data_IF_897346230752
#
_entry.id   IF_897346230752
#
_cell.length_a   1.000
_cell.length_b   1.000
_cell.length_c   1.000
_cell.angle_alpha   90.00
_cell.angle_beta   90.00
_cell.angle_gamma   90.00
#
_symmetry.space_group_name_H-M   'P 1'
#
loop_
_entity.id
_entity.type
_entity.pdbx_description
1 polymer ?
#
# COMPACT_ATOMS: atom_id res chain seq x y z
N UNK A 1 -15.96 6.71 2.49
CA UNK A 1 -14.96 7.19 1.38
C UNK A 1 -13.87 8.52 1.77
N UNK A 2 -12.67 7.83 2.28
CA UNK A 2 -11.98 9.19 3.00
C UNK A 2 -11.83 10.68 1.69
N UNK A 3 -11.42 11.67 2.70
CA UNK A 3 -11.61 13.00 1.12
C UNK A 3 -10.03 12.51 0.95
N UNK A 4 -9.67 14.03 0.34
CA UNK A 4 -7.88 14.18 0.40
C UNK A 4 -7.32 14.14 1.30
N UNK A 5 -7.41 15.00 2.66
CA UNK A 5 -6.59 15.51 3.54
C UNK A 5 -6.72 13.55 4.26
N UNK A 6 -7.49 13.30 4.46
CA UNK A 6 -7.08 11.92 4.99
C UNK A 6 -6.79 10.77 4.52
N UNK A 7 -6.77 10.77 3.05
CA UNK A 7 -5.82 10.24 2.38
C UNK A 7 -4.08 10.65 2.43
N UNK A 8 -4.38 11.36 2.17
CA UNK A 8 -3.04 12.29 2.27
C UNK A 8 -2.52 12.32 3.82
N UNK A 9 -3.16 12.04 4.75
CA UNK A 9 -3.00 12.31 6.43
C UNK A 9 -2.18 10.80 6.38
N UNK A 10 -3.29 9.77 6.19
CA UNK A 10 -2.87 8.16 6.05
C UNK A 10 -1.65 8.09 5.51
N UNK A 11 -1.15 7.98 4.06
CA UNK A 11 -0.27 8.15 3.57
C UNK A 11 1.37 8.65 4.36
N UNK A 12 1.17 10.12 5.08
CA UNK A 12 2.06 10.47 5.46
C UNK A 12 2.17 9.64 7.10
N UNK A 13 1.35 9.49 7.91
CA UNK A 13 1.81 8.43 8.65
C UNK A 13 1.92 7.12 8.85
N UNK A 14 2.08 6.97 7.15
CA UNK A 14 2.41 5.15 7.17
C UNK A 14 3.53 4.93 7.17
N UNK A 15 4.45 4.51 8.10
CA UNK A 15 5.65 4.13 8.35
C UNK A 15 5.47 2.55 8.87
N UNK A 16 7.35 2.32 8.27
CA UNK A 16 6.97 0.47 8.96
C UNK A 16 7.35 0.38 9.97
N UNK A 17 6.36 -0.12 11.02
CA UNK A 17 6.58 -0.31 12.48
C UNK A 17 7.52 -1.95 12.63
N UNK A 18 8.78 -1.76 12.89
CA UNK A 18 9.37 -3.09 13.68
C UNK A 18 9.36 -3.32 15.24
N UNK A 19 9.11 -2.50 15.83
CA UNK A 19 8.90 -3.14 17.31
C UNK A 19 7.52 -3.18 17.84
N UNK A 20 7.19 -3.83 18.50
CA UNK A 20 5.66 -3.68 18.66
C UNK A 20 5.65 -3.90 20.30
N UNK A 21 4.54 -3.25 20.84
CA UNK A 21 4.09 -3.94 22.08
C UNK A 21 4.06 -4.95 22.42
N UNK A 22 4.19 -5.79 23.41
CA UNK A 22 3.95 -7.10 23.76
C UNK A 22 2.72 -7.35 24.73
N UNK A 23 1.43 -6.90 23.89
CA UNK A 23 0.25 -6.90 24.14
C UNK A 23 -0.52 -7.21 23.42
N UNK A 24 -2.09 -7.84 23.77
CA UNK A 24 -3.25 -8.54 22.84
C UNK A 24 -4.19 -7.21 22.79
N UNK A 25 -4.80 -7.13 22.11
CA UNK A 25 -5.69 -6.08 21.57
C UNK A 25 -6.88 -6.75 22.07
N UNK A 26 -7.64 -5.35 23.00
CA UNK A 26 -9.05 -5.63 23.89
C UNK A 26 -10.38 -5.31 22.78
N UNK A 27 -11.52 -5.88 22.83
CA UNK A 27 -12.83 -5.94 22.41
C UNK A 27 -12.93 -5.45 21.07
N UNK A 28 -12.95 -4.04 21.35
CA UNK A 28 -13.34 -2.62 20.77
C UNK A 28 -11.79 -2.39 20.13
N UNK A 29 -10.83 -2.68 20.45
CA UNK A 29 -9.71 -2.95 19.29
C UNK A 29 -9.75 -3.51 17.99
N UNK A 30 -10.11 -5.20 18.38
CA UNK A 30 -9.99 -6.30 17.22
C UNK A 30 -11.45 -5.51 16.51
N UNK A 31 -12.44 -4.94 16.67
CA UNK A 31 -13.40 -3.98 16.31
C UNK A 31 -13.17 -3.50 15.33
N UNK A 32 -12.34 -2.54 15.78
CA UNK A 32 -11.70 -1.68 14.90
C UNK A 32 -10.84 -2.24 13.35
N UNK A 33 -9.93 -3.42 14.35
CA UNK A 33 -9.17 -3.37 13.33
C UNK A 33 -9.71 -4.64 12.18
N UNK A 34 -10.89 -5.18 12.54
CA UNK A 34 -12.09 -6.17 11.85
C UNK A 34 -12.72 -5.08 10.50
N UNK A 35 -13.11 -3.59 11.16
CA UNK A 35 -13.58 -2.62 10.79
C UNK A 35 -13.00 -1.85 9.55
N UNK A 36 -11.39 -1.98 9.83
CA UNK A 36 -10.25 -1.21 8.78
C UNK A 36 -9.92 -2.49 7.51
N UNK A 37 -11.18 -3.62 7.42
CA UNK A 37 -10.59 -4.70 6.09
C UNK A 37 -12.61 -4.35 5.47
N UNK A 38 -13.22 -3.44 5.85
CA UNK A 38 -14.57 -2.74 4.89
C UNK A 38 -14.79 -1.92 4.04
N UNK A 39 -15.49 -2.08 3.27
CA UNK A 39 -14.97 -0.77 2.26
C UNK A 39 -13.70 -0.53 1.19
N UNK A 40 -13.06 -1.76 1.44
CA UNK A 40 -12.08 -1.45 0.62
C UNK A 40 -12.60 -1.82 -1.18
N UNK A 41 -11.66 -1.19 -1.57
CA UNK A 41 -11.47 -1.61 -3.07
C UNK A 41 -11.06 -2.58 -3.95
N UNK A 42 -11.55 -3.52 -5.06
CA UNK A 42 -11.08 -4.73 -5.27
C UNK A 42 -10.67 -4.33 -7.09
N UNK A 43 -9.60 -5.20 -7.42
CA UNK A 43 -9.34 -4.62 -8.88
C UNK A 43 -10.66 -5.77 -9.84
N UNK A 44 -10.25 -6.74 -9.49
CA UNK A 44 -11.13 -8.06 -10.25
C UNK A 44 -12.34 -7.62 -9.54
N UNK A 45 -13.67 -8.29 -10.61
CA UNK A 45 -15.17 -8.37 -10.53
C UNK A 45 -15.65 -9.82 -9.70
N UNK A 46 -14.69 -10.86 -9.08
CA UNK A 46 -14.89 -11.70 -8.35
C UNK A 46 -15.05 -11.05 -6.94
N UNK A 47 -15.50 -10.09 -6.84
CA UNK A 47 -14.93 -9.75 -5.20
C UNK A 47 -13.45 -9.37 -4.31
N UNK A 48 -13.64 -8.87 -3.08
CA UNK A 48 -12.42 -8.45 -2.42
C UNK A 48 -11.97 -10.11 -1.49
N UNK A 49 -10.42 -10.03 -1.54
CA UNK A 49 -10.00 -11.16 -0.86
C UNK A 49 -10.74 -11.44 0.36
N UNK A 50 -10.52 -12.54 0.86
CA UNK A 50 -10.79 -13.07 2.00
C UNK A 50 -10.12 -12.95 3.38
N UNK A 51 -9.97 -11.71 3.61
CA UNK A 51 -9.12 -11.03 4.87
C UNK A 51 -9.78 -11.69 6.23
N UNK A 52 -8.62 -11.49 6.87
CA UNK A 52 -8.97 -12.08 8.79
C UNK A 52 -7.63 -11.48 9.47
N UNK A 53 -8.14 -11.06 10.09
CA UNK A 53 -7.34 -11.14 11.77
C UNK A 53 -7.13 -12.05 12.53
N UNK A 54 -5.91 -12.34 12.82
CA UNK A 54 -5.55 -13.82 14.14
C UNK A 54 -4.57 -13.01 14.78
N UNK A 55 -5.11 -13.13 16.03
CA UNK A 55 -4.21 -12.48 17.71
C UNK A 55 -3.21 -13.36 17.72
N UNK A 56 -3.21 -14.69 16.95
CA UNK A 56 -1.97 -15.22 17.32
C UNK A 56 -0.74 -15.58 16.66
N UNK A 57 0.10 -14.32 17.26
CA UNK A 57 1.40 -13.72 16.60
C UNK A 57 1.90 -13.30 17.81
N UNK A 58 3.31 -13.95 17.57
CA UNK A 58 4.29 -14.02 19.29
C UNK A 58 5.04 -12.77 19.48
N UNK A 59 5.41 -11.77 18.38
CA UNK A 59 6.34 -10.23 18.56
C UNK A 59 5.18 -9.22 18.36
N UNK A 60 3.77 -9.18 18.00
CA UNK A 60 2.92 -7.95 17.83
C UNK A 60 1.48 -8.29 17.96
N UNK A 61 0.83 -7.34 18.50
CA UNK A 61 -0.78 -7.77 18.77
C UNK A 61 -1.85 -9.07 17.95
N UNK A 62 -0.74 -8.57 16.56
CA UNK A 62 -1.33 -9.84 15.75
C UNK A 62 -0.91 -9.13 14.16
N UNK A 63 -1.61 -10.46 13.72
CA UNK A 63 -1.63 -9.99 11.76
C UNK A 63 -3.12 -9.84 10.94
N UNK A 64 -3.14 -9.71 10.41
CA UNK A 64 -3.90 -9.45 9.14
C UNK A 64 -3.52 -9.90 7.61
N UNK A 65 -4.25 -11.29 7.27
CA UNK A 65 -3.59 -11.75 6.11
C UNK A 65 -4.67 -12.31 5.14
N UNK A 66 -4.90 -11.94 3.82
CA UNK A 66 -6.03 -12.99 3.08
C UNK A 66 -5.61 -14.42 2.72
N UNK A 67 -6.92 -15.25 2.73
CA UNK A 67 -7.02 -17.04 2.65
C UNK A 67 -6.40 -17.12 0.72
N UNK A 68 -5.78 -17.27 0.44
CA UNK A 68 -5.51 -17.85 -0.80
C UNK A 68 -4.74 -18.89 -1.29
N UNK A 69 -5.37 -18.69 -2.46
CA UNK A 69 -5.19 -20.58 -3.14
C UNK A 69 -4.69 -20.37 -4.36
N UNK A 70 -4.56 -19.23 -5.08
CA UNK A 70 -3.92 -18.87 -6.49
C UNK A 70 -3.00 -17.72 -5.97
N UNK A 71 -1.91 -17.68 -6.37
CA UNK A 71 -0.59 -16.96 -6.22
C UNK A 71 -0.58 -16.47 -7.87
N UNK A 72 -1.17 -16.88 -8.16
CA UNK A 72 -0.78 -15.77 -9.93
C UNK A 72 -0.48 -14.61 -9.98
N UNK A 73 0.15 -14.13 -10.95
CA UNK A 73 0.28 -12.16 -10.39
C UNK A 73 -0.73 -11.47 -10.41
N UNK A 74 -1.48 -11.70 -11.17
CA UNK A 74 -2.90 -10.82 -10.71
C UNK A 74 -3.41 -10.90 -9.80
N UNK A 75 -3.49 -11.89 -8.82
CA UNK A 75 -3.78 -12.32 -7.50
C UNK A 75 -3.11 -11.55 -6.27
N UNK A 76 -1.56 -11.61 -6.69
CA UNK A 76 -0.60 -10.96 -6.49
C UNK A 76 -0.89 -9.32 -5.99
N UNK A 77 -1.40 -9.03 -6.84
CA UNK A 77 -1.59 -7.24 -7.31
C UNK A 77 -2.39 -7.12 -6.33
N UNK A 78 -4.01 -7.70 -6.60
CA UNK A 78 -4.84 -7.53 -5.12
C UNK A 78 -4.70 -7.70 -4.19
N UNK A 79 -3.69 -8.41 -4.08
CA UNK A 79 -3.34 -9.04 -2.11
C UNK A 79 -2.75 -7.31 -1.56
N UNK A 80 -1.70 -7.30 -2.87
CA UNK A 80 -0.96 -5.51 -2.46
C UNK A 80 -1.82 -4.31 -2.30
N UNK A 81 -3.25 -4.51 -3.20
CA UNK A 81 -3.86 -3.24 -3.54
C UNK A 81 -4.80 -3.23 -2.60
N UNK A 82 -5.32 -4.74 -1.83
CA UNK A 82 -6.90 -4.80 -1.06
C UNK A 82 -5.80 -4.36 0.56
N UNK A 83 -4.58 -4.84 0.66
CA UNK A 83 -3.79 -4.83 1.76
C UNK A 83 -3.15 -3.60 1.77
N UNK A 84 -3.12 -2.82 0.75
CA UNK A 84 -2.05 -1.25 1.49
C UNK A 84 -3.15 -0.55 2.11
N UNK A 85 -4.79 -0.98 1.71
CA UNK A 85 -5.58 0.14 1.92
C UNK A 85 -6.40 -0.35 3.47
N UNK A 86 -5.94 -1.70 3.77
CA UNK A 86 -6.15 -1.94 5.60
C UNK A 86 -5.33 -1.30 5.89
N UNK A 87 -3.95 -1.55 5.41
CA UNK A 87 -2.48 -0.69 6.45
C UNK A 87 -2.79 0.51 6.45
N UNK A 88 -3.32 1.41 5.47
CA UNK A 88 -4.18 2.61 5.49
C UNK A 88 -4.98 3.30 6.14
N UNK A 89 -6.19 2.13 6.42
CA UNK A 89 -7.07 2.26 7.68
C UNK A 89 -6.73 2.09 9.07
N UNK A 90 -5.42 0.81 9.11
CA UNK A 90 -5.12 0.91 10.69
C UNK A 90 -4.50 1.99 11.03
N UNK A 91 -3.39 2.49 10.24
CA UNK A 91 -2.87 3.51 10.39
C UNK A 91 -3.66 4.73 10.83
N UNK A 92 -4.40 5.38 9.97
CA UNK A 92 -5.76 6.30 11.04
C UNK A 92 -6.17 6.00 11.89
N UNK A 93 -6.35 4.61 12.35
CA UNK A 93 -6.94 4.06 13.57
C UNK A 93 -5.89 3.85 14.73
N UNK A 94 -4.56 4.77 14.31
CA UNK A 94 -3.60 4.56 15.81
C UNK A 94 -2.59 3.57 15.37
N UNK A 95 -3.21 2.08 14.85
CA UNK A 95 -2.08 1.31 14.39
C UNK A 95 -0.77 1.16 13.64
N UNK A 96 0.42 1.01 14.86
CA UNK A 96 1.50 0.32 13.98
C UNK A 96 1.29 -0.66 12.61
N UNK A 97 1.95 -0.65 11.72
CA UNK A 97 1.57 -1.94 10.53
C UNK A 97 3.10 -1.78 10.35
N UNK A 98 3.42 -3.71 9.50
CA UNK A 98 4.65 -3.75 8.67
C UNK A 98 4.01 -4.73 7.91
N UNK A 99 3.95 -4.50 6.49
CA UNK A 99 4.40 -5.52 6.01
C UNK A 99 5.58 -6.54 6.12
N UNK A 100 5.50 -8.27 6.16
CA UNK A 100 6.13 -8.95 6.96
C UNK A 100 5.91 -10.67 5.93
N UNK A 101 7.55 -11.41 5.36
CA UNK A 101 7.52 -12.62 5.06
C UNK A 101 8.06 -13.15 6.21
N UNK A 102 7.05 -14.67 6.24
CA UNK A 102 7.65 -15.52 7.19
C UNK A 102 7.70 -16.78 6.53
N UNK A 103 8.50 -18.04 6.75
CA UNK A 103 8.60 -19.19 5.58
C UNK A 103 7.60 -19.80 4.63
N UNK A 104 6.52 -19.67 5.61
CA UNK A 104 5.16 -20.03 5.12
C UNK A 104 4.57 -19.11 4.78
N UNK A 105 4.92 -18.62 4.52
CA UNK A 105 3.07 -17.20 4.51
C UNK A 105 4.07 -15.86 2.95
N UNK A 106 3.81 -16.21 2.07
CA UNK A 106 4.21 -15.52 1.12
C UNK A 106 4.34 -13.18 1.70
N UNK A 107 3.21 -13.03 2.37
CA UNK A 107 2.93 -12.11 2.79
C UNK A 107 2.02 -11.87 3.98
N UNK A 108 2.15 -10.88 5.07
CA UNK A 108 1.39 -10.54 5.74
C UNK A 108 1.50 -9.13 6.44
N UNK A 109 0.33 -8.58 6.80
CA UNK A 109 0.29 -7.27 7.65
C UNK A 109 0.15 -7.51 9.30
N UNK A 110 1.81 -7.77 10.33
CA UNK A 110 2.18 -6.85 11.53
C UNK A 110 1.60 -5.77 11.19
N UNK A 111 0.24 -6.37 13.27
CA UNK A 111 -0.11 -4.52 13.49
C UNK A 111 -0.18 -4.68 14.97
N UNK A 112 0.17 -3.78 15.55
CA UNK A 112 0.07 -3.48 17.19
C UNK A 112 0.40 -2.08 17.29
N UNK A 113 0.54 -1.89 18.81
CA UNK A 113 1.12 -0.71 19.21
C UNK A 113 2.62 -0.65 19.02
N UNK A 114 3.33 0.08 18.83
CA UNK A 114 4.30 1.06 18.65
C UNK A 114 5.35 0.49 20.02
N UNK A 115 6.08 -0.21 20.34
CA UNK A 115 6.94 -0.22 21.65
C UNK A 115 7.14 1.02 22.36
N UNK A 116 6.96 1.59 23.26
CA UNK A 116 7.39 2.71 23.84
C UNK A 116 8.72 2.41 24.87
N UNK A 117 9.63 3.06 23.78
CA UNK A 117 10.81 3.30 24.71
C UNK A 117 11.09 4.26 23.76
N UNK A 118 12.59 5.19 24.70
CA UNK A 118 12.96 6.68 23.79
C UNK A 118 13.70 6.06 22.39
N UNK A 119 15.04 5.30 22.47
CA UNK A 119 15.18 4.75 21.24
C UNK A 119 13.89 4.16 19.99
N UNK A 120 12.94 3.31 20.22
CA UNK A 120 12.21 2.80 19.11
C UNK A 120 11.49 4.61 18.66
N UNK A 121 10.97 5.32 19.89
CA UNK A 121 10.46 6.97 19.29
C UNK A 121 11.30 7.21 18.16
N UNK A 122 12.48 7.68 19.01
CA UNK A 122 14.01 8.04 18.16
C UNK A 122 14.43 7.57 16.17
N UNK A 123 13.85 6.07 16.20
CA UNK A 123 14.24 5.63 14.93
C UNK A 123 12.91 5.42 14.28
N UNK A 124 11.56 5.33 15.08
CA UNK A 124 10.08 5.88 14.05
C UNK A 124 10.46 7.24 13.77
N UNK A 125 11.03 8.31 13.81
CA UNK A 125 10.96 9.82 13.82
C UNK A 125 12.12 9.49 13.05
N UNK A 126 13.30 9.24 13.07
CA UNK A 126 14.73 9.05 12.13
C UNK A 126 13.78 8.34 10.52
N UNK A 127 13.14 7.52 10.80
CA UNK A 127 11.95 6.69 9.85
C UNK A 127 11.29 7.73 8.79
N UNK A 128 11.01 8.42 9.83
CA UNK A 128 9.74 9.37 8.65
C UNK A 128 10.46 11.16 8.49
N UNK A 129 11.06 11.41 9.33
CA UNK A 129 12.51 12.42 8.65
C UNK A 129 13.22 11.85 7.63
N UNK A 130 13.52 10.91 7.22
CA UNK A 130 14.45 9.69 6.04
C UNK A 130 13.39 9.54 5.13
N UNK A 131 12.46 9.58 5.27
CA UNK A 131 11.57 8.94 4.15
C UNK A 131 11.50 9.40 2.97
N UNK A 132 11.22 10.30 2.80
CA UNK A 132 11.58 11.80 1.96
C UNK A 132 12.64 11.20 0.71
N UNK A 133 14.00 11.08 1.67
CA UNK A 133 15.31 10.87 0.95
C UNK A 133 15.59 9.67 0.27
N UNK A 134 14.74 8.09 0.97
CA UNK A 134 14.83 7.15 0.61
C UNK A 134 13.83 6.72 0.06
N UNK A 135 13.19 7.85 -1.15
CA UNK A 135 12.48 7.48 -2.09
C UNK A 135 13.14 7.80 -3.43
N UNK A 136 13.29 7.15 -4.58
CA UNK A 136 13.36 7.77 -6.17
C UNK A 136 12.73 8.84 -6.34
N UNK A 137 13.86 10.00 -6.76
CA UNK A 137 13.20 11.24 -7.26
C UNK A 137 11.71 10.98 -7.79
N UNK A 138 10.57 11.92 -8.12
CA UNK A 138 9.11 11.10 -8.98
C UNK A 138 9.92 11.36 -10.18
N UNK A 139 10.73 12.36 -10.95
CA UNK A 139 11.45 12.64 -12.04
C UNK A 139 11.90 11.21 -12.68
N UNK A 140 13.10 10.29 -11.87
CA UNK A 140 13.06 9.41 -12.11
C UNK A 140 11.51 8.06 -12.50
N UNK A 141 10.74 8.19 -11.91
CA UNK A 141 9.99 7.20 -11.92
C UNK A 141 8.92 7.82 -12.99
N UNK A 142 8.57 8.68 -13.53
CA UNK A 142 7.92 9.37 -14.59
C UNK A 142 8.41 8.84 -16.01
N UNK A 143 7.69 8.81 -17.33
CA UNK A 143 7.91 8.97 -18.38
C UNK A 143 6.35 9.00 -19.10
N UNK A 144 6.46 9.22 -20.46
CA UNK A 144 5.78 9.47 -21.28
C UNK A 144 5.99 11.10 -21.62
N UNK A 145 4.20 11.71 -21.67
CA UNK A 145 4.09 12.73 -22.17
C UNK A 145 3.77 13.98 -20.70
N UNK A 146 5.35 14.05 -19.88
CA UNK A 146 5.60 14.68 -18.76
C UNK A 146 5.08 16.38 -19.28
N UNK A 147 5.01 16.50 -20.05
CA UNK A 147 4.42 17.60 -19.92
C UNK A 147 3.36 18.28 -19.75
N UNK A 148 2.23 17.29 -19.56
CA UNK A 148 0.91 17.47 -19.66
C UNK A 148 0.44 16.99 -17.51
N UNK A 149 1.66 16.95 -16.80
CA UNK A 149 2.13 17.17 -15.60
C UNK A 149 1.57 18.09 -14.70
N UNK A 150 0.05 18.16 -14.51
CA UNK A 150 -0.50 19.47 -13.90
C UNK A 150 0.09 18.81 -11.90
N UNK A 151 -0.64 20.17 -11.38
CA UNK A 151 -0.36 20.12 -9.86
C UNK A 151 -1.35 18.72 -9.03
N UNK A 152 -2.12 18.83 -9.98
CA UNK A 152 -2.80 17.46 -8.79
C UNK A 152 -2.73 16.02 -9.58
N UNK A 153 -1.93 15.60 -10.79
CA UNK A 153 -1.50 14.54 -11.17
C UNK A 153 -0.52 14.55 -10.52
N UNK A 154 0.61 15.95 -10.09
CA UNK A 154 2.23 15.23 -9.96
C UNK A 154 1.34 15.32 -7.91
N UNK A 155 0.13 15.44 -7.36
CA UNK A 155 -0.08 14.94 -6.05
C UNK A 155 -0.56 13.72 -6.28
N UNK A 156 -1.23 12.74 -7.36
CA UNK A 156 -1.65 11.56 -7.14
C UNK A 156 0.17 10.38 -7.40
N UNK A 157 0.93 11.48 -8.54
CA UNK A 157 1.85 10.05 -8.33
C UNK A 157 3.18 10.62 -7.29
N UNK A 158 2.77 11.79 -6.54
CA UNK A 158 4.02 11.63 -5.35
C UNK A 158 3.59 11.09 -4.20
N UNK A 159 2.09 10.80 -4.52
CA UNK A 159 1.51 9.94 -3.17
C UNK A 159 1.89 8.08 -3.82
N UNK A 160 1.54 7.60 -5.15
CA UNK A 160 2.37 6.83 -5.48
C UNK A 160 3.94 6.26 -5.25
N UNK A 161 4.80 7.59 -4.98
CA UNK A 161 6.14 7.50 -4.84
C UNK A 161 6.30 7.27 -3.14
N UNK A 162 5.58 7.64 -2.54
CA UNK A 162 5.15 7.27 -1.18
C UNK A 162 5.35 6.03 -0.43
N UNK A 163 4.75 5.23 -1.69
CA UNK A 163 4.03 3.75 -0.86
C UNK A 163 5.31 2.66 -0.67
N UNK A 164 5.17 1.89 0.62
CA UNK A 164 6.11 1.37 0.63
C UNK A 164 6.54 0.07 -0.41
N UNK A 165 7.39 -0.31 -0.83
CA UNK A 165 8.16 -1.67 -1.21
C UNK A 165 9.03 -1.93 -0.76
N UNK A 166 9.07 -3.16 -1.18
CA UNK A 166 9.84 -4.59 -0.77
C UNK A 166 11.74 -3.93 -0.45
N UNK A 167 12.43 -3.94 -0.11
CA UNK A 167 13.88 -3.58 0.11
C UNK A 167 13.97 -2.06 -0.27
N UNK A 168 12.42 -1.14 -0.34
CA UNK A 168 12.29 0.30 -0.94
C UNK A 168 12.69 0.04 -2.07
N UNK A 169 12.98 -0.52 -2.73
CA UNK A 169 13.21 -0.74 -4.74
C UNK A 169 12.53 0.19 -5.42
N UNK A 170 11.11 0.36 -5.13
CA UNK A 170 10.23 1.01 -5.55
C UNK A 170 10.21 0.44 -7.70
N UNK A 171 9.46 -0.51 -7.87
CA UNK A 171 9.52 -1.36 -8.83
C UNK A 171 8.08 -1.41 -10.13
N UNK A 172 8.28 0.18 -10.18
CA UNK A 172 7.45 0.87 -10.74
C UNK A 172 7.57 2.26 -11.26
N UNK A 173 7.05 2.48 -12.56
CA UNK A 173 7.03 3.44 -13.47
C UNK A 173 5.53 4.31 -13.91
N UNK A 174 4.94 5.36 -13.62
CA UNK A 174 3.86 5.77 -14.00
C UNK A 174 4.60 6.71 -15.67
N UNK A 175 3.65 6.19 -16.31
CA UNK A 175 3.41 6.89 -18.22
C UNK A 175 2.34 7.48 -18.18
N UNK A 176 2.68 9.03 -18.09
CA UNK A 176 1.56 9.79 -18.06
C UNK A 176 1.07 9.71 -20.26
N UNK A 177 -0.28 9.24 -20.03
CA UNK A 177 -0.61 9.04 -21.39
C UNK A 177 -1.12 10.24 -21.62
N UNK A 178 -1.93 11.03 -20.99
CA UNK A 178 -2.86 12.27 -21.25
C UNK A 178 -3.27 12.74 -20.06
N UNK A 179 -3.99 14.20 -19.90
CA UNK A 179 -4.47 15.11 -19.28
C UNK A 179 -5.11 14.62 -17.91
N UNK A 180 -5.63 12.82 -18.30
CA UNK A 180 -7.00 12.52 -17.54
C UNK A 180 -6.34 10.81 -17.36
N UNK A 181 -5.38 10.39 -17.87
CA UNK A 181 -4.76 9.29 -17.77
C UNK A 181 -3.59 8.78 -17.64
N UNK A 182 -3.03 7.92 -16.88
CA UNK A 182 -1.87 7.31 -16.46
C UNK A 182 -2.02 5.81 -16.69
N UNK A 183 -0.41 5.11 -17.21
CA UNK A 183 -0.55 3.93 -17.09
C UNK A 183 0.84 3.60 -15.95
N UNK A 184 0.23 2.78 -14.80
CA UNK A 184 1.26 2.24 -13.55
C UNK A 184 1.71 0.75 -14.20
N UNK A 185 2.90 0.60 -14.20
CA UNK A 185 3.86 -0.25 -14.76
C UNK A 185 4.68 -0.98 -13.40
N UNK A 186 4.64 -2.47 -13.42
CA UNK A 186 5.46 -3.40 -12.59
C UNK A 186 6.60 -3.81 -13.62
N UNK A 187 8.12 -3.94 -12.85
CA UNK A 187 9.07 -4.06 -13.26
C UNK A 187 8.53 -5.33 -14.04
N UNK A 188 9.18 -5.54 -15.19
CA UNK A 188 9.06 -6.44 -16.50
C UNK A 188 9.54 -8.24 -16.00
N UNK A 189 10.89 -7.87 -15.92
CA UNK A 189 12.10 -8.75 -15.78
C UNK A 189 12.61 -8.56 -14.49
N UNK A 190 12.51 -9.61 -13.94
CA UNK A 190 13.28 -10.13 -12.43
C UNK A 190 13.65 -11.49 -12.22
N UNK A 191 14.72 -11.15 -11.65
CA UNK A 191 14.87 -13.20 -10.87
C UNK A 191 13.31 -13.98 -10.40
N UNK A 192 12.96 -14.95 -10.57
CA UNK A 192 11.95 -15.39 -10.03
C UNK A 192 11.96 -15.36 -8.78
N UNK A 193 12.88 -15.43 -7.64
CA UNK A 193 12.45 -15.41 -6.51
C UNK A 193 12.12 -13.97 -6.01
N UNK A 194 11.90 -13.12 -6.46
CA UNK A 194 11.56 -11.40 -6.31
C UNK A 194 9.87 -11.63 -7.00
N UNK A 195 9.10 -12.43 -8.21
CA UNK A 195 8.14 -12.22 -8.89
C UNK A 195 7.27 -11.95 -7.74
N UNK A 196 6.50 -12.56 -6.65
CA UNK A 196 5.68 -12.59 -6.14
C UNK A 196 5.55 -11.31 -5.09
N UNK A 197 7.01 -10.83 -4.48
CA UNK A 197 6.92 -9.59 -3.87
C UNK A 197 6.64 -8.56 -4.53
N UNK A 198 7.14 -8.51 -5.88
CA UNK A 198 7.07 -7.34 -6.26
C UNK A 198 5.35 -7.32 -7.01
N UNK A 199 4.53 -8.44 -7.49
CA UNK A 199 3.68 -8.25 -7.74
C UNK A 199 2.76 -7.68 -6.60
N UNK A 200 3.00 -8.10 -5.36
CA UNK A 200 2.21 -7.10 -3.99
C UNK A 200 2.85 -5.87 -4.01
N UNK A 201 3.91 -5.57 -4.42
CA UNK A 201 4.35 -4.10 -4.31
C UNK A 201 3.93 -3.41 -5.53
N UNK A 202 3.22 -4.04 -6.78
CA UNK A 202 2.66 -3.57 -7.69
C UNK A 202 1.25 -2.71 -7.19
N UNK A 203 0.36 -3.59 -6.85
CA UNK A 203 -0.88 -3.81 -5.50
C UNK A 203 -0.56 -2.66 -4.85
N UNK A 204 0.17 -2.35 -4.13
CA UNK A 204 0.86 -1.34 -3.09
C UNK A 204 0.53 -0.37 -3.15
N UNK A 205 1.70 0.16 -4.70
CA UNK A 205 1.37 1.41 -5.19
C UNK A 205 -0.09 1.59 -6.16
N UNK A 206 -0.64 0.79 -6.29
CA UNK A 206 -1.79 1.22 -7.39
C UNK A 206 -2.65 1.80 -6.15
N UNK A 207 -2.78 1.12 -4.65
CA UNK A 207 -3.77 1.14 -3.63
C UNK A 207 -3.35 3.02 -3.59
N UNK A 208 -2.49 3.35 -3.40
CA UNK A 208 -1.75 5.27 -2.85
C UNK A 208 -2.56 5.86 -4.27
N UNK A 209 -2.01 5.50 -5.30
CA UNK A 209 -2.39 5.91 -6.70
C UNK A 209 -3.95 6.42 -6.71
N UNK A 210 -4.61 5.30 -6.66
CA UNK A 210 -6.00 5.02 -6.82
C UNK A 210 -6.84 5.79 -5.80
N UNK A 211 -6.56 5.62 -4.48
CA UNK A 211 -7.13 6.21 -3.06
C UNK A 211 -7.24 8.09 -3.86
N UNK A 212 -5.63 8.59 -3.94
CA UNK A 212 -5.51 9.90 -3.71
C UNK A 212 -6.20 10.14 -5.25
N UNK A 213 -6.61 9.52 -6.19
CA UNK A 213 -7.11 9.81 -7.85
C UNK A 213 -8.47 10.08 -7.23
N UNK A 214 -9.32 9.28 -6.73
CA UNK A 214 -10.20 8.76 -5.62
C UNK A 214 -11.25 10.29 -4.90
N UNK A 215 -10.07 10.67 -4.29
CA UNK A 215 -10.29 11.83 -2.90
C UNK A 215 -9.96 13.28 -3.88
N UNK A 216 -9.61 12.98 -5.29
CA UNK A 216 -9.56 14.47 -5.88
C UNK A 216 -10.16 14.16 -7.00
N UNK A 217 -10.88 13.31 -7.58
CA UNK A 217 -11.77 13.04 -8.46
C UNK A 217 -13.45 12.58 -8.33
N UNK A 218 -14.10 12.88 -9.56
CA UNK A 218 -15.21 12.19 -8.83
C UNK A 218 -15.41 10.69 -9.88
N UNK A 219 -15.14 10.84 -10.71
CA UNK A 219 -14.98 9.56 -11.41
C UNK A 219 -13.81 8.88 -11.58
N UNK A 220 -12.97 7.63 -11.27
CA UNK A 220 -12.26 6.79 -11.57
C UNK A 220 -11.84 5.54 -11.72
N UNK A 221 -11.42 5.25 -12.86
CA UNK A 221 -11.75 3.70 -13.66
C UNK A 221 -9.95 3.17 -13.12
N UNK A 222 -9.89 2.12 -13.04
CA UNK A 222 -8.72 1.62 -12.99
C UNK A 222 -8.65 -0.26 -13.75
N UNK A 223 -8.08 0.30 -14.61
CA UNK A 223 -8.18 -1.43 -15.66
C UNK A 223 -7.04 -2.35 -15.68
N UNK A 224 -6.81 -3.19 -15.82
CA UNK A 224 -5.93 -4.26 -15.88
C UNK A 224 -5.30 -4.02 -17.74
N UNK A 225 -4.15 -3.78 -18.03
CA UNK A 225 -3.98 -3.73 -19.79
C UNK A 225 -3.33 -5.18 -19.71
N UNK A 226 -2.34 -5.47 -18.64
CA UNK A 226 -1.67 -6.69 -18.57
C UNK A 226 -1.46 -7.13 -17.57
N UNK A 227 -0.82 -8.44 -17.09
CA UNK A 227 -0.36 -9.00 -15.53
C UNK A 227 0.37 -7.78 -14.35
N UNK A 228 1.33 -6.77 -15.15
CA UNK A 228 2.10 -6.26 -14.72
C UNK A 228 1.86 -4.41 -14.68
N UNK A 229 0.29 -4.17 -15.81
CA UNK A 229 0.68 -2.65 -16.38
C UNK A 229 -1.40 -2.52 -15.90
N UNK A 230 -1.82 -1.46 -15.14
CA UNK A 230 -2.86 -1.01 -15.11
C UNK A 230 -3.04 0.19 -15.50
N UNK A 231 -4.26 0.95 -15.83
CA UNK A 231 -4.51 2.33 -16.50
C UNK A 231 -5.15 2.75 -15.85
N UNK A 232 -5.11 3.82 -15.22
CA UNK A 232 -5.69 4.65 -14.46
C UNK A 232 -6.78 6.15 -14.97
N UNK A 233 -7.78 6.55 -15.04
CA UNK A 233 -8.27 7.65 -15.83
C UNK A 233 -9.50 8.10 -15.02
N UNK A 234 -9.74 9.14 -15.23
CA UNK A 234 -10.87 10.35 -14.49
C UNK A 234 -11.45 10.70 -15.24
N UNK A 235 -12.56 11.46 -15.09
CA UNK A 235 -13.05 12.96 -16.04
C UNK A 235 -13.27 14.07 -14.51
#
# INVERSE_FOLDING_TARGET
MYDRQEIARAIELRITQRKFENRRLQESEIASVRDSMNGIEHLESAGPLQWYYSCNFPIASGIVLAKMKDFSTEKLVEYGFEGEQIVLNLTLKGFGTSWARLPNYLSMIVLGYPEKNEITDIERAARHLYRNSNRKPLEELITGRTELLDSEMREILLSGRLAPSSFNRQPWIFEILGEREIAIHGWKKLPAIYEEVISIDLGVVLSHVYLMTRAIKDEVALERKSSRTYLLRWS
#
